data_IF_401910081453
#
_entry.id   IF_401910081453
#
_cell.length_a   1.000
_cell.length_b   1.000
_cell.length_c   1.000
_cell.angle_alpha   90.00
_cell.angle_beta   90.00
_cell.angle_gamma   90.00
#
_symmetry.space_group_name_H-M   'P 1'
#
loop_
_entity.id
_entity.type
_entity.pdbx_description
1 polymer ?
#
# COMPACT_ATOMS: atom_id res chain seq x y z
N UNK A 1 -10.69 39.45 10.81
CA UNK A 1 -10.95 37.80 11.48
C UNK A 1 -10.34 37.00 11.43
N UNK A 2 -9.54 36.29 11.30
CA UNK A 2 -8.62 35.15 11.19
C UNK A 2 -9.57 33.79 11.05
N UNK A 3 -9.97 33.12 10.43
CA UNK A 3 -10.52 32.04 10.51
C UNK A 3 -9.69 31.07 10.88
N UNK A 4 -9.39 30.71 12.35
CA UNK A 4 -8.81 29.36 12.95
C UNK A 4 -9.02 28.59 12.54
N UNK A 5 -8.92 27.54 11.35
CA UNK A 5 -9.12 25.93 11.64
C UNK A 5 -8.84 25.15 12.53
N UNK A 6 -9.75 24.94 13.15
CA UNK A 6 -10.02 24.36 14.41
C UNK A 6 -9.91 22.61 13.97
N UNK A 7 -8.74 21.97 13.81
CA UNK A 7 -8.04 20.70 13.36
C UNK A 7 -8.58 19.79 14.38
N UNK A 8 -9.70 18.95 14.97
CA UNK A 8 -9.46 17.88 15.46
C UNK A 8 -9.17 16.52 14.87
N UNK A 9 -7.66 16.43 15.15
CA UNK A 9 -7.51 15.13 14.15
C UNK A 9 -6.02 14.80 15.01
N UNK A 10 -6.71 12.82 15.27
CA UNK A 10 -5.55 12.52 15.90
C UNK A 10 -5.17 12.66 14.05
N UNK A 11 -3.53 11.95 14.14
CA UNK A 11 -2.81 12.24 13.02
C UNK A 11 -1.84 11.17 13.03
N UNK A 12 -1.73 10.58 12.01
CA UNK A 12 -1.25 9.44 11.42
C UNK A 12 0.04 9.95 11.01
N UNK A 13 1.29 9.57 11.45
CA UNK A 13 2.65 9.81 11.28
C UNK A 13 2.97 8.88 10.21
N UNK A 14 3.99 8.77 9.11
CA UNK A 14 3.99 8.36 7.43
C UNK A 14 5.54 7.90 7.73
N UNK A 15 6.42 6.78 7.77
CA UNK A 15 7.28 6.72 7.46
C UNK A 15 7.67 5.57 6.03
N UNK A 16 8.09 6.46 4.95
CA UNK A 16 8.73 6.11 3.60
C UNK A 16 9.87 5.85 3.68
N UNK A 17 9.95 4.61 2.43
CA UNK A 17 11.45 4.16 2.18
C UNK A 17 11.95 5.23 1.36
N UNK A 18 12.60 6.32 2.17
CA UNK A 18 13.68 7.20 1.29
C UNK A 18 14.95 6.47 0.92
N UNK A 19 14.64 5.62 -0.36
CA UNK A 19 16.02 5.22 -1.60
C UNK A 19 16.94 6.31 -1.83
N UNK A 20 17.44 7.00 -0.83
CA UNK A 20 18.44 8.21 -1.20
C UNK A 20 19.74 7.27 -1.70
N UNK A 21 19.56 7.11 -3.02
CA UNK A 21 20.86 7.07 -4.04
C UNK A 21 21.44 8.20 -3.77
N UNK A 22 22.34 8.37 -2.57
CA UNK A 22 23.89 9.50 -2.75
C UNK A 22 24.54 8.96 -3.27
N UNK A 23 24.81 8.89 -4.73
CA UNK A 23 25.77 8.65 -5.62
C UNK A 23 26.89 9.69 -5.28
N UNK A 24 27.98 9.86 -4.65
CA UNK A 24 28.88 10.50 -4.32
C UNK A 24 30.06 10.04 -5.05
N UNK A 25 30.34 10.83 -6.67
CA UNK A 25 30.89 10.22 -8.04
C UNK A 25 31.01 11.38 -8.61
N UNK A 26 32.24 12.33 -9.05
CA UNK A 26 32.24 12.92 -9.85
C UNK A 26 32.85 12.54 -11.05
N UNK A 27 32.48 13.16 -12.23
CA UNK A 27 33.09 13.22 -13.81
C UNK A 27 32.26 13.59 -14.86
N UNK A 28 32.72 14.40 -15.65
CA UNK A 28 32.30 14.73 -16.71
C UNK A 28 32.06 13.69 -18.08
N UNK A 29 31.11 13.75 -18.91
CA UNK A 29 31.36 13.87 -20.32
C UNK A 29 30.08 13.14 -21.12
N UNK A 30 29.71 14.15 -21.82
CA UNK A 30 29.27 14.38 -22.74
C UNK A 30 28.43 12.92 -23.32
N UNK A 31 27.24 13.32 -24.16
CA UNK A 31 26.98 12.73 -25.28
C UNK A 31 25.34 11.79 -25.13
N UNK A 32 24.42 11.84 -25.82
CA UNK A 32 23.44 11.04 -25.99
C UNK A 32 22.59 10.73 -25.49
N UNK A 33 21.21 11.63 -25.21
CA UNK A 33 19.52 11.00 -25.45
C UNK A 33 19.78 9.50 -25.93
N UNK A 34 19.32 8.92 -24.57
CA UNK A 34 18.44 7.78 -24.98
C UNK A 34 17.59 7.74 -23.53
N UNK A 35 16.40 8.17 -23.66
CA UNK A 35 15.56 7.49 -22.78
C UNK A 35 15.10 6.01 -22.61
N UNK A 36 15.83 5.41 -21.39
CA UNK A 36 15.92 4.13 -21.38
C UNK A 36 14.74 3.85 -20.09
N UNK A 37 13.20 3.47 -20.07
CA UNK A 37 12.92 3.69 -18.40
C UNK A 37 13.32 2.55 -17.93
N UNK A 38 13.47 3.68 -16.13
CA UNK A 38 13.71 3.00 -15.16
C UNK A 38 13.20 1.78 -14.89
N UNK A 39 12.53 0.46 -15.07
CA UNK A 39 12.21 -0.55 -13.89
C UNK A 39 12.99 -0.51 -12.88
N UNK A 40 12.33 0.03 -11.75
CA UNK A 40 13.31 -0.69 -10.41
C UNK A 40 12.75 -2.32 -9.84
N UNK A 41 14.30 -2.76 -9.88
CA UNK A 41 14.06 -4.21 -9.49
C UNK A 41 13.55 -4.64 -8.81
N UNK A 42 12.64 -5.53 -9.08
CA UNK A 42 11.56 -6.06 -8.29
C UNK A 42 11.31 -7.52 -7.92
N UNK A 43 10.85 -8.23 -7.11
CA UNK A 43 10.83 -9.75 -6.93
C UNK A 43 9.63 -10.28 -7.95
N UNK A 44 9.11 -9.34 -8.75
CA UNK A 44 8.04 -9.86 -9.33
C UNK A 44 7.93 -9.47 -10.76
N UNK A 45 7.57 -10.70 -11.59
CA UNK A 45 7.67 -10.93 -13.11
C UNK A 45 6.53 -10.93 -13.52
N UNK A 46 5.78 -9.88 -13.61
CA UNK A 46 4.62 -10.27 -14.76
C UNK A 46 4.49 -10.21 -16.50
N UNK A 47 3.75 -11.11 -16.86
CA UNK A 47 4.01 -11.46 -18.39
C UNK A 47 3.72 -10.31 -19.34
N UNK A 48 4.44 -9.61 -20.56
CA UNK A 48 4.33 -8.48 -21.40
C UNK A 48 2.57 -8.75 -21.70
N UNK A 49 2.10 -9.56 -22.02
CA UNK A 49 0.60 -9.99 -22.31
C UNK A 49 0.00 -10.84 -21.93
N UNK A 50 -1.19 -10.42 -21.31
CA UNK A 50 -2.18 -10.74 -20.18
C UNK A 50 -2.85 -12.38 -21.34
N UNK A 51 -3.07 -13.14 -20.46
CA UNK A 51 -4.17 -14.22 -20.79
C UNK A 51 -5.54 -13.85 -20.99
N UNK A 52 -6.00 -13.85 -22.12
CA UNK A 52 -7.75 -13.22 -22.66
C UNK A 52 -8.47 -14.78 -22.48
N UNK A 53 -9.70 -14.69 -21.52
CA UNK A 53 -10.06 -15.62 -21.01
C UNK A 53 -10.99 -15.95 -22.24
N UNK A 54 -11.07 -17.19 -22.03
CA UNK A 54 -12.42 -17.32 -23.71
C UNK A 54 -13.91 -17.51 -23.53
N UNK A 55 -14.00 -16.98 -24.17
CA UNK A 55 -15.50 -15.63 -24.20
C UNK A 55 -15.87 -14.96 -23.33
N UNK A 56 -15.27 -14.50 -22.88
CA UNK A 56 -15.03 -13.27 -22.20
C UNK A 56 -14.56 -12.12 -23.10
N UNK A 57 -15.27 -11.04 -23.67
CA UNK A 57 -14.31 -9.77 -23.66
C UNK A 57 -13.84 -9.07 -22.81
N UNK A 58 -12.39 -8.44 -23.15
CA UNK A 58 -11.93 -7.66 -22.05
C UNK A 58 -11.75 -8.35 -20.88
N UNK A 59 -11.73 -9.35 -20.46
CA UNK A 59 -11.49 -10.07 -19.09
C UNK A 59 -10.27 -10.69 -19.62
N UNK A 60 -8.84 -10.81 -18.50
CA UNK A 60 -7.63 -11.08 -18.88
C UNK A 60 -7.53 -12.33 -17.28
N UNK A 61 -6.41 -13.36 -17.38
CA UNK A 61 -5.85 -13.16 -16.15
C UNK A 61 -4.18 -13.47 -16.38
N UNK A 62 -3.72 -13.38 -15.30
CA UNK A 62 -2.54 -13.66 -15.27
C UNK A 62 -1.77 -15.30 -15.11
N UNK A 63 -1.00 -15.50 -15.62
CA UNK A 63 -0.60 -16.87 -16.04
C UNK A 63 0.05 -17.33 -14.24
N UNK A 64 1.05 -18.50 -14.36
CA UNK A 64 2.01 -18.80 -13.18
C UNK A 64 3.33 -18.11 -13.57
N UNK A 65 3.87 -18.97 -12.29
CA UNK A 65 5.39 -18.37 -12.48
C UNK A 65 5.86 -17.07 -12.36
N UNK A 66 5.10 -15.69 -12.13
CA UNK A 66 4.99 -14.34 -11.82
C UNK A 66 5.88 -13.88 -10.55
N UNK A 67 5.60 -14.41 -9.44
CA UNK A 67 5.68 -14.20 -8.11
C UNK A 67 7.01 -15.47 -7.97
N UNK A 68 8.46 -14.49 -7.90
CA UNK A 68 9.42 -15.61 -7.35
C UNK A 68 10.08 -15.17 -5.72
N UNK A 69 9.58 -14.64 -5.20
CA UNK A 69 10.25 -14.58 -3.96
C UNK A 69 8.88 -14.50 -2.78
N UNK A 70 9.05 -15.30 -1.70
CA UNK A 70 8.53 -14.86 -0.90
C UNK A 70 7.99 -13.60 -0.14
N UNK A 71 7.06 -13.05 0.50
CA UNK A 71 6.87 -11.91 0.96
C UNK A 71 5.91 -11.62 2.77
N UNK A 72 5.68 -10.86 3.28
CA UNK A 72 4.61 -10.52 3.56
C UNK A 72 3.72 -10.13 3.78
N UNK A 73 3.56 -8.47 2.73
CA UNK A 73 2.20 -8.10 1.95
C UNK A 73 2.64 -8.35 0.61
N UNK A 74 0.92 -9.01 0.35
CA UNK A 74 0.66 -9.15 -0.88
C UNK A 74 -0.59 -8.52 -1.47
N UNK A 75 -0.13 -7.22 -2.48
CA UNK A 75 -1.18 -6.65 -3.14
C UNK A 75 -1.17 -6.41 -4.71
N UNK A 76 -2.28 -6.14 -4.54
CA UNK A 76 -2.62 -6.15 -6.76
C UNK A 76 -3.50 -4.80 -6.79
N UNK A 77 -3.12 -4.21 -7.85
CA UNK A 77 -3.39 -2.64 -8.37
C UNK A 77 -4.26 -2.99 -10.23
N UNK A 78 -5.31 -2.51 -10.43
CA UNK A 78 -5.55 -2.61 -11.31
C UNK A 78 -5.91 -0.94 -12.27
N UNK A 79 -4.92 0.09 -12.32
CA UNK A 79 -5.60 1.34 -12.90
C UNK A 79 -5.88 1.10 -13.97
N UNK A 80 -6.91 1.51 -14.23
CA UNK A 80 -7.12 1.76 -15.67
C UNK A 80 -8.63 0.32 -15.92
N UNK A 81 -8.62 0.02 -15.11
CA UNK A 81 -9.52 -1.50 -15.27
C UNK A 81 -10.31 -1.58 -14.20
N UNK A 82 -9.71 -3.15 -13.57
CA UNK A 82 -10.99 -3.41 -11.63
C UNK A 82 -10.37 -4.88 -12.21
N UNK A 83 -10.85 -5.58 -11.39
CA UNK A 83 -10.85 -7.21 -10.84
C UNK A 83 -11.28 -7.60 -9.83
N UNK A 84 -11.82 -8.88 -10.35
CA UNK A 84 -12.66 -9.92 -9.60
C UNK A 84 -12.08 -10.62 -8.71
N UNK A 85 -11.98 -11.47 -7.63
CA UNK A 85 -11.38 -12.55 -7.29
C UNK A 85 -12.34 -13.62 -7.14
N UNK A 86 -11.99 -14.57 -7.65
CA UNK A 86 -12.53 -16.18 -7.60
C UNK A 86 -12.43 -16.72 -6.13
N UNK A 87 -11.55 -16.19 -5.51
CA UNK A 87 -10.75 -17.17 -3.76
C UNK A 87 -10.48 -15.84 -3.26
N UNK A 88 -11.09 -15.90 -2.10
CA UNK A 88 -10.79 -14.46 -1.24
C UNK A 88 -9.59 -15.22 -0.24
N UNK A 89 -9.20 -16.25 -0.58
CA UNK A 89 -8.29 -17.20 0.50
C UNK A 89 -6.94 -17.30 0.02
N UNK A 90 -5.36 -16.94 0.51
CA UNK A 90 -4.26 -17.02 0.38
C UNK A 90 -3.87 -18.24 1.47
N UNK A 91 -3.09 -19.51 0.76
CA UNK A 91 -2.85 -20.45 1.70
C UNK A 91 -1.65 -19.70 2.62
N UNK A 92 -1.41 -20.32 4.32
CA UNK A 92 -0.43 -20.16 5.02
C UNK A 92 -0.82 -19.17 5.74
N UNK A 93 -1.99 -18.98 6.67
CA UNK A 93 -2.37 -18.11 7.58
C UNK A 93 -2.44 -16.86 6.85
N UNK A 94 -2.66 -16.17 5.97
CA UNK A 94 -2.72 -15.10 5.49
C UNK A 94 -4.03 -14.19 5.10
N UNK A 95 -4.81 -13.71 5.50
CA UNK A 95 -5.87 -12.78 5.77
C UNK A 95 -6.34 -11.50 4.51
N UNK A 96 -7.13 -10.86 4.19
CA UNK A 96 -7.23 -10.20 3.61
C UNK A 96 -7.50 -8.87 4.45
N UNK A 97 -6.56 -7.90 3.84
CA UNK A 97 -6.25 -6.79 5.02
C UNK A 97 -7.06 -5.36 4.82
N UNK A 98 -7.33 -5.34 2.84
CA UNK A 98 -8.06 -3.86 2.93
C UNK A 98 -8.00 -4.07 1.21
N UNK A 99 -9.06 -3.67 0.72
CA UNK A 99 -9.02 -3.10 -0.30
C UNK A 99 -10.11 -1.69 -0.95
N UNK A 100 -10.27 -1.02 -1.67
CA UNK A 100 -10.99 -0.42 -2.83
C UNK A 100 -11.65 -1.82 -3.94
N UNK A 101 -12.92 -0.99 -3.40
CA UNK A 101 -14.12 -1.77 -4.43
C UNK A 101 -14.34 -1.00 -4.91
N UNK A 102 -15.06 -1.13 -6.51
CA UNK A 102 -15.50 -0.57 -7.37
C UNK A 102 -17.11 -0.52 -7.72
N UNK A 103 -17.82 0.09 -8.03
CA UNK A 103 -19.17 0.14 -9.27
C UNK A 103 -18.55 -1.07 -10.31
N UNK A 104 -20.20 -1.19 -11.03
CA UNK A 104 -20.18 -1.20 -12.20
C UNK A 104 -19.90 -0.88 -13.69
N UNK A 105 -19.41 0.84 -13.15
CA UNK A 105 -18.78 1.38 -14.09
C UNK A 105 -17.21 1.30 -13.85
N UNK A 106 -16.93 0.99 -12.93
CA UNK A 106 -15.50 0.96 -12.46
C UNK A 106 -14.80 2.04 -11.51
N UNK A 107 -15.72 2.76 -10.93
CA UNK A 107 -15.70 4.00 -10.03
C UNK A 107 -15.20 3.62 -8.52
N UNK A 108 -14.14 3.59 -7.80
CA UNK A 108 -14.09 3.50 -6.45
C UNK A 108 -15.27 4.12 -6.02
N UNK A 109 -15.68 2.94 -4.43
CA UNK A 109 -16.59 3.18 -3.73
C UNK A 109 -15.93 3.63 -2.34
N UNK A 110 -16.39 2.90 -1.56
CA UNK A 110 -15.94 3.14 -0.07
C UNK A 110 -14.80 1.85 0.31
N UNK A 111 -13.67 2.37 0.19
CA UNK A 111 -12.74 1.19 0.87
C UNK A 111 -13.15 -0.15 1.94
N UNK A 112 -12.42 -0.76 2.51
CA UNK A 112 -13.12 -2.27 2.98
C UNK A 112 -11.74 -2.90 4.00
N UNK A 113 -12.08 -3.22 4.89
CA UNK A 113 -10.89 -4.24 5.84
C UNK A 113 -11.55 -5.55 6.10
N UNK A 114 -10.03 -6.32 6.08
CA UNK A 114 -10.69 -8.03 7.09
C UNK A 114 -11.73 -8.29 6.49
N UNK A 115 -12.60 -8.93 7.08
CA UNK A 115 -13.50 -9.79 6.24
C UNK A 115 -14.65 -9.44 5.05
N UNK A 116 -14.61 -8.27 4.78
CA UNK A 116 -15.38 -7.55 3.55
C UNK A 116 -15.14 -7.95 2.60
N UNK A 117 -14.06 -8.59 1.79
CA UNK A 117 -13.47 -9.42 0.93
C UNK A 117 -14.66 -10.28 0.25
N UNK A 118 -14.72 -9.85 -1.05
CA UNK A 118 -16.27 -10.70 -1.05
C UNK A 118 -15.76 -11.21 -2.75
N UNK A 119 -16.16 -12.36 -3.80
CA UNK A 119 -15.86 -13.10 -5.04
C UNK A 119 -16.94 -12.19 -5.52
N UNK A 120 -18.49 -11.68 -5.09
CA UNK A 120 -19.10 -10.77 -5.85
C UNK A 120 -18.79 -9.38 -5.89
N UNK A 121 -17.78 -8.69 -5.72
CA UNK A 121 -17.56 -7.62 -6.01
C UNK A 121 -16.32 -7.34 -7.06
N UNK A 122 -16.38 -5.86 -6.70
CA UNK A 122 -15.31 -5.66 -8.03
C UNK A 122 -14.51 -5.20 -7.16
N UNK A 123 -12.62 -5.10 -8.04
CA UNK A 123 -11.83 -4.35 -6.76
C UNK A 123 -10.85 -3.58 -7.94
N UNK A 124 -10.72 -2.77 -7.43
CA UNK A 124 -9.50 -1.66 -8.26
C UNK A 124 -7.88 -1.74 -7.29
N UNK A 125 -7.92 -2.16 -5.72
CA UNK A 125 -6.58 -2.60 -5.28
C UNK A 125 -7.00 -3.43 -4.15
N UNK A 126 -6.51 -4.62 -3.70
CA UNK A 126 -6.44 -5.78 -2.57
C UNK A 126 -5.18 -5.70 -1.78
N UNK A 127 -5.19 -5.92 -0.52
CA UNK A 127 -3.77 -6.16 0.51
C UNK A 127 -4.08 -7.28 0.85
N UNK A 128 -3.26 -8.22 1.22
CA UNK A 128 -3.40 -9.56 1.83
C UNK A 128 -1.95 -9.08 2.93
N UNK A 129 -2.14 -9.74 3.92
CA UNK A 129 -0.80 -9.92 5.01
C UNK A 129 -0.94 -11.19 5.76
N UNK A 130 -0.11 -11.73 5.69
CA UNK A 130 0.66 -12.61 6.55
C UNK A 130 0.42 -12.36 7.83
N UNK A 131 -0.13 -13.12 8.98
CA UNK A 131 0.63 -12.73 10.12
C UNK A 131 1.91 -13.61 10.73
N UNK A 132 1.67 -14.89 10.32
CA UNK A 132 2.72 -16.20 10.62
C UNK A 132 3.93 -15.16 10.42
N UNK A 133 4.24 -14.36 9.04
CA UNK A 133 5.58 -13.69 8.52
C UNK A 133 5.74 -14.08 6.87
N UNK A 134 5.06 -14.89 6.51
CA UNK A 134 5.23 -15.33 5.35
C UNK A 134 4.24 -15.79 4.43
N UNK A 135 4.18 -14.70 3.10
CA UNK A 135 3.51 -15.85 2.26
C UNK A 135 4.56 -16.23 1.34
N UNK A 136 4.54 -17.49 0.95
CA UNK A 136 5.10 -18.07 -0.22
C UNK A 136 4.98 -17.46 -1.29
N UNK A 137 6.51 -17.82 -2.54
CA UNK A 137 6.24 -17.15 -3.53
C UNK A 137 4.71 -18.10 -4.43
N UNK A 138 4.64 -19.43 -3.73
CA UNK A 138 4.17 -20.59 -4.59
C UNK A 138 2.38 -20.37 -4.23
N UNK A 139 2.48 -19.78 -3.44
CA UNK A 139 0.55 -19.54 -2.35
C UNK A 139 0.53 -18.14 -3.19
N UNK A 140 1.28 -17.12 -3.25
CA UNK A 140 1.07 -15.18 -4.09
C UNK A 140 0.87 -15.85 -5.65
N UNK A 141 1.68 -16.61 -5.97
CA UNK A 141 1.11 -17.23 -7.89
C UNK A 141 0.13 -17.73 -7.42
N UNK A 142 0.38 -18.89 -7.66
CA UNK A 142 -1.36 -19.64 -7.53
C UNK A 142 -2.31 -18.85 -6.99
N UNK A 143 -2.45 -17.87 -6.46
CA UNK A 143 -3.92 -16.85 -6.23
C UNK A 143 -3.45 -15.94 -7.16
N UNK A 144 -2.67 -15.55 -7.94
CA UNK A 144 -2.63 -14.30 -8.86
C UNK A 144 -2.99 -15.12 -9.72
N UNK A 145 -2.87 -16.28 -9.89
CA UNK A 145 -3.40 -17.12 -11.65
C UNK A 145 -4.75 -17.20 -11.63
N UNK A 146 -5.03 -17.01 -10.31
CA UNK A 146 -6.76 -17.47 -9.98
C UNK A 146 -7.63 -15.37 -10.08
N UNK A 147 -7.00 -14.64 -10.35
CA UNK A 147 -7.72 -13.19 -10.32
C UNK A 147 -8.16 -12.90 -11.62
N UNK A 148 -9.10 -12.78 -11.81
CA UNK A 148 -9.36 -11.96 -13.39
C UNK A 148 -9.83 -10.23 -13.70
N UNK A 149 -8.93 -10.02 -14.13
CA UNK A 149 -9.00 -8.64 -14.64
C UNK A 149 -9.88 -7.76 -15.55
N UNK A 150 -10.57 -6.73 -15.79
CA UNK A 150 -10.95 -6.93 -16.34
C UNK A 150 -11.11 -4.86 -16.72
N UNK A 151 -11.02 -4.77 -18.74
CA UNK A 151 -10.50 -3.98 -19.17
C UNK A 151 -11.83 -2.62 -19.48
N UNK A 152 -11.76 -1.56 -18.78
CA UNK A 152 -12.75 -0.91 -19.33
C UNK A 152 -12.53 -0.13 -20.76
N UNK A 153 -13.75 0.05 -21.67
CA UNK A 153 -14.19 -0.16 -23.25
C UNK A 153 -13.46 1.32 -23.10
N UNK A 154 -12.26 1.79 -24.03
CA UNK A 154 -11.23 2.36 -24.35
C UNK A 154 -10.03 2.97 -23.73
N UNK A 155 -10.11 2.50 -23.07
CA UNK A 155 -9.60 2.60 -21.26
C UNK A 155 -7.99 1.70 -21.36
N UNK A 156 -7.09 1.70 -21.19
CA UNK A 156 -5.86 0.83 -21.46
C UNK A 156 -5.71 0.36 -19.66
N UNK A 157 -6.01 -0.80 -19.15
CA UNK A 157 -5.02 -1.21 -17.95
C UNK A 157 -4.09 -1.50 -17.28
N UNK A 158 -3.41 -0.86 -16.36
CA UNK A 158 -2.05 -1.09 -15.52
C UNK A 158 -2.17 -1.95 -14.41
N UNK A 159 -1.72 -3.42 -14.87
CA UNK A 159 -1.14 -3.70 -13.29
C UNK A 159 -0.37 -4.18 -12.49
N UNK A 160 -0.38 -3.80 -11.59
CA UNK A 160 0.99 -3.55 -10.61
C UNK A 160 0.52 -4.84 -9.27
N UNK A 161 1.76 -5.53 -9.20
CA UNK A 161 1.22 -6.96 -8.07
C UNK A 161 3.32 -6.29 -7.23
N UNK A 162 2.36 -6.33 -6.00
CA UNK A 162 3.57 -6.56 -4.66
C UNK A 162 4.01 -7.44 -4.16
N UNK A 163 4.90 -8.15 -3.93
CA UNK A 163 5.21 -9.16 -2.94
C UNK A 163 6.09 -8.49 -2.05
N UNK A 164 5.89 -7.77 -0.81
CA UNK A 164 7.18 -7.40 0.04
C UNK A 164 6.98 -8.47 1.37
N UNK A 165 8.75 -8.19 1.85
CA UNK A 165 8.94 -8.84 3.43
C UNK A 165 9.31 -7.24 3.91
N UNK A 166 8.69 -7.57 5.05
CA UNK A 166 8.20 -6.18 5.72
C UNK A 166 8.16 -7.00 7.26
N UNK A 167 8.84 -6.47 8.30
CA UNK A 167 8.96 -6.74 9.60
C UNK A 167 7.01 -6.61 10.03
N UNK A 168 6.67 -7.85 10.50
CA UNK A 168 5.35 -7.87 11.47
C UNK A 168 5.40 -7.09 12.71
N UNK A 169 6.69 -7.07 13.24
CA UNK A 169 6.53 -7.19 14.98
C UNK A 169 8.23 -6.29 15.15
N UNK A 170 8.40 -5.64 15.85
CA UNK A 170 9.70 -5.23 16.10
C UNK A 170 9.76 -3.94 17.30
N UNK A 171 11.08 -3.16 17.34
CA UNK A 171 10.97 -2.22 18.22
C UNK A 171 11.42 -1.00 17.27
N UNK A 172 10.72 -0.18 18.08
CA UNK A 172 11.77 2.07 17.44
C UNK A 172 12.92 1.89 18.35
N UNK A 173 13.63 2.74 17.84
CA UNK A 173 14.72 2.84 18.16
C UNK A 173 15.29 3.67 19.84
N UNK A 174 13.39 3.50 20.85
CA UNK A 174 13.86 3.67 21.85
C UNK A 174 13.41 2.37 22.89
N UNK A 175 12.81 1.32 22.10
CA UNK A 175 12.90 -0.09 22.64
C UNK A 175 11.44 0.20 22.87
N UNK A 176 9.94 0.63 22.00
CA UNK A 176 9.14 0.41 22.51
C UNK A 176 8.86 -0.89 21.27
N UNK A 177 7.78 -1.45 21.27
CA UNK A 177 7.21 -2.76 20.15
C UNK A 177 6.21 -2.23 19.55
N UNK A 178 5.96 -2.67 18.20
CA UNK A 178 5.04 -2.08 17.29
C UNK A 178 4.70 -3.98 16.75
N UNK A 179 3.24 -3.76 16.72
CA UNK A 179 2.98 -4.97 15.90
C UNK A 179 2.23 -4.29 14.32
N UNK A 180 2.73 -4.91 13.14
CA UNK A 180 1.57 -4.22 12.41
C UNK A 180 0.75 -4.62 11.90
N UNK A 181 -0.77 -3.80 11.45
CA UNK A 181 -1.66 -3.74 11.30
C UNK A 181 -2.76 -4.17 12.78
N UNK A 182 -1.76 -3.57 14.17
CA UNK A 182 -2.32 -3.03 15.34
C UNK A 182 -1.99 -2.28 15.96
N UNK A 183 -0.49 -1.22 15.77
CA UNK A 183 -0.20 -0.28 16.29
C UNK A 183 0.66 0.94 14.92
N UNK A 184 1.01 0.02 14.21
CA UNK A 184 1.88 0.20 13.12
C UNK A 184 0.95 -0.34 11.78
N UNK A 185 0.64 0.58 10.39
CA UNK A 185 -0.20 0.15 9.77
C UNK A 185 0.49 0.40 8.03
N UNK A 186 0.96 -0.91 7.05
CA UNK A 186 1.65 -0.92 6.08
C UNK A 186 0.56 -0.28 4.62
N UNK A 187 0.96 0.63 3.95
CA UNK A 187 0.01 0.93 2.61
C UNK A 187 1.18 1.36 1.81
N UNK A 188 1.34 0.32 0.41
CA UNK A 188 1.94 1.08 -0.39
C UNK A 188 3.47 1.44 -0.62
N UNK A 189 4.35 0.58 0.41
CA UNK A 189 5.68 0.90 0.69
C UNK A 189 5.80 2.36 2.10
N UNK A 190 4.49 2.89 2.44
CA UNK A 190 4.51 3.66 3.62
C UNK A 190 4.18 2.99 4.92
N UNK A 191 4.51 3.01 5.71
CA UNK A 191 4.44 2.52 7.17
C UNK A 191 3.52 3.97 7.87
N UNK A 192 2.33 3.52 9.11
CA UNK A 192 1.71 4.75 8.94
C UNK A 192 1.86 4.19 10.76
N UNK A 193 1.30 5.22 11.51
CA UNK A 193 1.10 4.92 13.10
C UNK A 193 0.87 6.24 13.28
N UNK A 194 -0.56 5.73 14.20
CA UNK A 194 -1.41 6.61 14.90
C UNK A 194 -0.40 7.59 15.76
N UNK A 195 -0.39 9.12 16.08
CA UNK A 195 0.60 9.77 16.87
C UNK A 195 -0.34 9.46 18.15
N UNK A 196 0.20 10.10 19.02
CA UNK A 196 -1.05 9.78 20.68
C UNK A 196 -1.82 11.36 20.01
N UNK A 197 -2.73 11.18 20.98
CA UNK A 197 -3.29 12.36 21.08
C UNK A 197 -2.73 13.64 22.11
N UNK A 198 -3.10 14.39 20.37
CA UNK A 198 -1.86 16.58 20.95
C UNK A 198 -3.07 16.72 21.93
N UNK A 199 -2.46 16.66 23.40
CA UNK A 199 -2.43 17.57 24.16
C UNK A 199 -2.44 17.34 25.79
N UNK A 200 -2.42 18.10 26.85
CA UNK A 200 -2.40 18.11 28.18
C UNK A 200 -3.95 18.24 28.56
N UNK A 201 -4.06 17.08 29.23
CA UNK A 201 -5.15 17.19 30.08
C UNK A 201 -5.49 17.97 31.13
N UNK A 202 -4.75 18.65 31.19
CA UNK A 202 -4.23 19.83 32.32
C UNK A 202 -4.84 21.29 32.07
N UNK A 203 -4.57 21.34 30.58
CA UNK A 203 -4.97 22.77 30.36
C UNK A 203 -6.57 22.94 29.33
N UNK A 204 -7.06 21.57 29.16
CA UNK A 204 -8.53 21.53 28.73
C UNK A 204 -8.49 22.21 26.75
N UNK A 205 -7.29 21.68 26.32
CA UNK A 205 -7.46 22.34 24.79
C UNK A 205 -6.96 21.02 24.17
N UNK A 206 -8.25 20.67 23.14
CA UNK A 206 -7.71 19.09 23.28
C UNK A 206 -7.13 19.15 21.55
N UNK A 207 -6.34 20.34 21.42
CA UNK A 207 -5.58 20.83 19.83
C UNK A 207 -4.31 21.08 19.99
N UNK A 208 -3.18 20.88 19.40
CA UNK A 208 -1.86 21.33 19.20
C UNK A 208 -2.01 22.13 17.48
N UNK A 209 -1.19 23.53 17.56
CA UNK A 209 -1.06 23.97 16.27
C UNK A 209 -0.45 22.87 15.22
N UNK A 210 -0.28 23.15 14.24
CA UNK A 210 0.01 22.70 13.05
C UNK A 210 1.89 22.50 13.30
N UNK A 211 2.65 23.45 13.57
CA UNK A 211 4.19 23.64 13.55
C UNK A 211 4.66 22.64 14.92
N UNK A 212 3.41 22.34 16.02
CA UNK A 212 3.78 21.25 17.16
C UNK A 212 3.74 20.05 16.53
N UNK A 213 2.88 19.87 15.75
CA UNK A 213 2.31 18.64 15.17
C UNK A 213 3.44 17.78 14.49
N UNK A 214 4.00 18.93 13.40
CA UNK A 214 5.18 18.85 12.70
C UNK A 214 6.16 18.35 13.43
N UNK A 215 6.74 18.94 14.40
CA UNK A 215 8.06 19.10 15.13
C UNK A 215 7.65 17.68 15.60
N UNK A 216 6.22 16.89 16.54
CA UNK A 216 6.31 15.68 16.92
C UNK A 216 6.38 14.59 16.02
N UNK A 217 5.76 15.03 15.06
CA UNK A 217 5.96 13.61 13.54
C UNK A 217 7.31 13.57 13.44
N UNK A 218 8.62 14.45 13.41
CA UNK A 218 9.51 14.71 12.70
C UNK A 218 10.47 14.26 14.50
N UNK A 219 10.39 14.38 15.69
CA UNK A 219 10.96 14.27 17.06
C UNK A 219 10.61 12.53 17.11
N UNK A 220 9.43 12.13 16.11
CA UNK A 220 9.02 10.64 17.06
C UNK A 220 10.12 9.19 16.60
N UNK A 221 10.03 8.69 17.29
CA UNK A 221 11.04 7.28 17.33
C UNK A 221 11.43 6.90 16.52
N UNK A 222 12.30 6.64 15.79
CA UNK A 222 12.57 6.00 14.17
C UNK A 222 12.13 4.61 14.08
N UNK A 223 11.38 4.01 12.81
CA UNK A 223 10.74 3.18 12.75
C UNK A 223 11.54 2.26 11.74
N UNK A 224 12.05 1.38 11.95
CA UNK A 224 12.99 0.69 11.76
C UNK A 224 13.90 1.34 10.41
N UNK A 225 14.87 1.82 11.37
CA UNK A 225 15.59 2.84 10.59
C UNK A 225 15.30 4.46 9.96
N UNK A 226 14.16 4.42 9.77
CA UNK A 226 12.75 5.01 8.99
C UNK A 226 12.60 6.54 9.97
N UNK A 227 12.74 7.90 9.50
CA UNK A 227 12.29 8.86 10.44
C UNK A 227 10.71 9.17 10.13
N UNK A 228 9.91 9.07 10.88
CA UNK A 228 8.54 9.85 10.31
C UNK A 228 7.96 11.29 9.96
N UNK A 229 6.97 11.86 9.52
CA UNK A 229 6.99 12.62 8.94
C UNK A 229 5.20 12.76 9.00
N UNK A 230 4.45 14.01 9.15
CA UNK A 230 3.12 14.29 8.88
C UNK A 230 2.70 14.06 7.47
N UNK A 231 1.42 12.80 7.35
CA UNK A 231 0.91 11.88 6.32
C UNK A 231 0.84 13.38 5.15
N UNK A 232 1.55 12.71 4.39
CA UNK A 232 0.63 13.26 2.92
C UNK A 232 -0.43 12.73 2.29
N UNK A 233 -1.61 13.02 1.84
CA UNK A 233 -2.48 11.88 1.04
C UNK A 233 -2.15 12.07 -0.61
N UNK A 234 -1.92 11.47 -1.14
CA UNK A 234 -1.25 11.21 -2.52
C UNK A 234 -1.94 10.21 -3.17
N UNK A 235 -3.23 9.18 -2.54
CA UNK A 235 -4.39 8.78 -3.36
C UNK A 235 -5.59 8.25 -2.27
N UNK A 236 -6.64 8.22 -3.46
CA UNK A 236 -8.02 7.79 -2.46
C UNK A 236 -8.10 6.75 -1.96
N UNK A 237 -6.99 5.84 -1.82
CA UNK A 237 -6.55 4.65 -1.07
C UNK A 237 -6.08 5.21 -0.03
N UNK A 238 -4.90 5.92 0.35
CA UNK A 238 -4.66 6.29 1.10
C UNK A 238 -5.59 7.90 1.93
N UNK A 239 -5.98 8.29 1.27
CA UNK A 239 -7.18 9.18 2.47
C UNK A 239 -8.69 8.47 3.32
N UNK A 240 -8.91 7.69 2.23
CA UNK A 240 -9.93 6.57 3.13
C UNK A 240 -9.09 5.90 4.44
N UNK A 241 -7.78 5.01 3.68
CA UNK A 241 -7.05 4.64 4.84
C UNK A 241 -6.86 5.37 6.49
N UNK A 242 -6.25 6.64 6.05
CA UNK A 242 -5.85 7.52 7.11
C UNK A 242 -7.20 7.83 8.00
N UNK A 243 -8.69 8.34 7.11
CA UNK A 243 -9.97 8.77 7.75
C UNK A 243 -10.38 7.61 8.68
N UNK A 244 -10.46 6.61 8.39
CA UNK A 244 -11.15 5.21 8.98
C UNK A 244 -10.52 4.28 9.95
N UNK A 245 -8.76 4.43 9.99
CA UNK A 245 -7.65 4.47 11.09
C UNK A 245 -8.08 5.52 12.48
#
# INVERSE_FOLDING_TARGET
>A
MKKQLLVFLELLTVFTFALLATTCGGGGGGGDDDYSPKVATAPVSLPKELLQKEDKDNTYTVGRGNIKKAGTIFSVFAEGGYFTLTETEIEGNVHFDMGIPVDASGKPIQFVYHDEVDTEKFFRYVQFTSESGEISALAADNFLSTIEFHKIEGQPIYIRVNLESVPIEGEDDEGNSYKLNENVFYLDGSFYRKSERFGDESDGSDSVTWPQAYNAAKEAPRFNGMQGYLMTITSDAENKFVYDQ
#
